data_IF_601698069015
#
_entry.id   IF_601698069015
#
_cell.length_a   1.000
_cell.length_b   1.000
_cell.length_c   1.000
_cell.angle_alpha   90.00
_cell.angle_beta   90.00
_cell.angle_gamma   90.00
#
_symmetry.space_group_name_H-M   'P 1'
#
loop_
_entity.id
_entity.type
_entity.pdbx_description
1 polymer ?
#
# COMPACT_ATOMS: atom_id res chain seq x y z
N UNK A 1 -41.98 13.26 3.78
CA UNK A 1 -41.71 11.73 3.94
C UNK A 1 -40.16 11.97 3.25
N UNK A 2 -39.06 11.23 4.26
CA UNK A 2 -37.59 11.36 4.10
C UNK A 2 -37.30 9.84 4.12
N UNK A 3 -37.22 9.72 2.71
CA UNK A 3 -36.12 8.55 2.22
C UNK A 3 -34.62 8.85 2.40
N UNK A 4 -34.09 8.80 3.30
CA UNK A 4 -32.34 9.08 3.33
C UNK A 4 -32.11 7.89 2.44
N UNK A 5 -31.50 8.27 1.74
CA UNK A 5 -30.84 7.23 0.82
C UNK A 5 -29.25 7.33 1.44
N UNK A 6 -29.21 5.55 2.36
CA UNK A 6 -27.68 6.21 3.19
C UNK A 6 -27.73 4.69 2.59
N UNK A 7 -26.97 4.76 1.44
CA UNK A 7 -25.96 3.81 1.38
C UNK A 7 -25.08 3.57 -0.10
N UNK A 8 -24.21 4.42 0.46
CA UNK A 8 -23.08 4.62 -0.36
C UNK A 8 -21.81 4.71 0.92
N UNK A 9 -21.77 3.80 1.52
CA UNK A 9 -20.59 2.91 1.93
C UNK A 9 -19.52 3.12 0.55
N UNK A 10 -17.89 4.23 0.55
CA UNK A 10 -17.51 4.28 -1.12
C UNK A 10 -16.60 2.64 -1.33
N UNK A 11 -17.50 2.34 -2.16
CA UNK A 11 -17.24 1.26 -2.43
C UNK A 11 -15.66 1.11 -2.74
N UNK A 12 -15.33 0.57 -1.24
CA UNK A 12 -13.32 0.06 -0.96
C UNK A 12 -13.05 -0.43 -1.64
N UNK A 13 -12.51 0.18 -2.60
CA UNK A 13 -11.98 0.19 -4.24
C UNK A 13 -10.78 -0.23 -3.93
N UNK A 14 -10.40 -1.54 -4.20
CA UNK A 14 -8.78 -2.28 -3.82
C UNK A 14 -8.09 -1.51 -4.51
N UNK A 15 -7.24 -0.79 -3.94
CA UNK A 15 -5.79 0.26 -4.52
C UNK A 15 -5.35 -0.46 -5.97
N UNK A 16 -5.36 0.53 -6.58
CA UNK A 16 -4.15 -0.42 -7.70
C UNK A 16 -2.58 -0.03 -7.45
N UNK A 17 -2.20 -0.79 -8.14
CA UNK A 17 -0.30 -0.61 -7.84
C UNK A 17 -0.11 0.55 -7.89
N UNK A 18 -0.75 1.82 -8.67
CA UNK A 18 -0.20 2.93 -8.56
C UNK A 18 -0.45 3.57 -7.63
N UNK A 19 -1.47 3.41 -6.66
CA UNK A 19 -2.14 3.90 -5.52
C UNK A 19 -1.25 3.50 -4.24
N UNK A 20 -0.69 2.18 -4.32
CA UNK A 20 -0.50 1.41 -3.14
C UNK A 20 1.44 1.80 -3.11
N UNK A 21 2.08 2.10 -4.23
CA UNK A 21 3.53 2.74 -4.71
C UNK A 21 3.29 4.20 -3.96
N UNK A 22 2.27 4.96 -4.40
CA UNK A 22 2.28 6.53 -3.89
C UNK A 22 2.36 6.39 -2.37
N UNK A 23 1.47 5.11 -1.55
CA UNK A 23 1.35 4.97 -0.14
C UNK A 23 2.52 4.83 0.21
N UNK A 24 2.75 3.95 -0.37
CA UNK A 24 4.54 3.37 0.37
C UNK A 24 5.35 4.40 0.20
N UNK A 25 5.68 4.95 -0.35
CA UNK A 25 6.49 6.61 -0.98
C UNK A 25 6.58 7.69 0.28
N UNK A 26 4.79 7.80 0.44
CA UNK A 26 4.38 8.72 1.42
C UNK A 26 5.09 8.52 2.98
N UNK A 27 4.94 7.13 2.95
CA UNK A 27 4.85 6.90 4.78
C UNK A 27 6.48 6.77 4.78
N UNK A 28 7.55 6.14 4.05
CA UNK A 28 8.56 6.03 3.86
C UNK A 28 9.18 7.41 4.12
N UNK A 29 8.88 8.55 3.71
CA UNK A 29 8.97 10.10 3.41
C UNK A 29 8.80 10.54 4.60
N UNK A 30 7.49 9.60 5.06
CA UNK A 30 7.14 10.59 6.64
C UNK A 30 7.55 10.09 7.74
N UNK A 31 8.09 8.76 7.97
CA UNK A 31 8.78 8.11 8.85
C UNK A 31 10.80 8.12 8.38
N UNK A 32 11.00 9.40 7.78
CA UNK A 32 12.35 9.50 7.33
C UNK A 32 13.24 8.28 7.28
N UNK A 33 12.76 6.78 6.39
CA UNK A 33 13.53 5.92 6.20
C UNK A 33 14.41 6.17 4.93
N UNK A 34 15.42 5.48 4.88
CA UNK A 34 16.13 5.19 3.94
C UNK A 34 15.52 5.27 1.78
N UNK A 35 16.09 5.67 1.37
CA UNK A 35 14.95 5.19 0.14
C UNK A 35 15.17 4.42 -0.46
N UNK A 36 14.40 3.65 -0.36
CA UNK A 36 14.01 2.32 -0.71
C UNK A 36 13.24 2.25 -2.49
N UNK A 37 13.75 1.53 -3.18
CA UNK A 37 12.85 1.20 -4.84
C UNK A 37 12.28 0.32 -4.45
N UNK A 38 10.91 -0.07 -4.83
CA UNK A 38 10.00 -0.40 -5.26
C UNK A 38 10.45 -1.48 -6.30
N UNK A 39 10.67 -2.34 -5.89
CA UNK A 39 11.54 -3.62 -6.70
C UNK A 39 9.94 -4.21 -7.85
N UNK A 40 9.19 -4.91 -7.00
CA UNK A 40 7.64 -5.52 -7.67
C UNK A 40 6.66 -5.33 -6.31
N UNK A 41 5.43 -5.51 -7.19
CA UNK A 41 4.28 -4.74 -6.29
C UNK A 41 3.49 -6.66 -6.65
N UNK A 42 3.19 -7.53 -5.28
CA UNK A 42 2.11 -8.56 -6.02
C UNK A 42 1.27 -8.16 -5.28
N UNK A 43 0.27 -8.32 -6.35
CA UNK A 43 -1.65 -8.61 -5.72
C UNK A 43 -1.69 -9.83 -5.24
N UNK A 44 -1.79 -10.07 -3.76
CA UNK A 44 -1.96 -11.01 -3.44
C UNK A 44 -3.31 -11.59 -3.61
N UNK A 45 -4.00 -10.93 -2.99
CA UNK A 45 -5.69 -11.27 -2.83
C UNK A 45 -6.03 -9.46 -3.20
N UNK A 46 -7.65 -9.38 -2.88
CA UNK A 46 -8.24 -8.15 -3.51
C UNK A 46 -7.96 -6.90 -2.01
N UNK A 47 -8.07 -7.74 -0.98
CA UNK A 47 -7.69 -6.91 -0.03
C UNK A 47 -5.91 -6.22 0.01
N UNK A 48 -5.22 -7.02 -0.22
CA UNK A 48 -3.56 -7.55 0.30
C UNK A 48 -2.87 -7.32 -1.09
N UNK A 49 -1.70 -6.29 -0.91
CA UNK A 49 -0.50 -6.20 -2.25
C UNK A 49 0.47 -6.61 -1.04
N UNK A 50 1.33 -7.59 -1.66
CA UNK A 50 2.83 -7.48 -0.83
C UNK A 50 3.81 -6.60 -2.07
N UNK A 51 4.72 -5.88 -1.61
CA UNK A 51 5.58 -4.59 -1.61
C UNK A 51 6.99 -5.17 -1.74
N UNK A 52 7.44 -5.42 -2.58
CA UNK A 52 9.06 -5.99 -2.30
C UNK A 52 9.81 -4.74 -2.77
N UNK A 53 10.76 -4.19 -1.40
CA UNK A 53 11.30 -3.00 -1.84
C UNK A 53 13.02 -3.37 -1.56
N UNK A 54 13.75 -2.88 -2.20
CA UNK A 54 15.63 -2.77 -2.44
C UNK A 54 15.97 -1.50 -2.18
N UNK A 55 16.98 -1.82 -0.80
CA UNK A 55 17.60 -0.44 -0.54
C UNK A 55 18.89 -0.22 -2.09
N UNK A 56 19.03 1.67 -1.92
CA UNK A 56 19.91 1.77 -2.68
C UNK A 56 21.00 1.52 -3.09
N UNK A 57 21.67 0.38 -2.42
CA UNK A 57 22.88 -0.32 -2.40
C UNK A 57 22.27 -1.67 -2.86
N UNK A 58 21.56 -2.25 -3.28
CA UNK A 58 21.12 -3.65 -3.67
C UNK A 58 21.03 -4.86 -2.39
N UNK A 59 21.73 -4.43 -1.74
CA UNK A 59 22.23 -5.55 0.07
C UNK A 59 21.13 -5.64 0.67
N UNK A 60 20.03 -4.57 1.05
CA UNK A 60 19.31 -4.62 1.91
C UNK A 60 17.47 -4.85 0.96
N UNK A 61 17.03 -5.97 0.78
CA UNK A 61 15.70 -6.40 0.69
C UNK A 61 14.46 -7.30 1.51
N UNK A 62 13.44 -6.06 1.61
CA UNK A 62 12.52 -6.71 2.17
C UNK A 62 11.04 -6.53 2.00
N UNK A 63 10.06 -7.61 2.16
CA UNK A 63 8.58 -7.42 1.92
C UNK A 63 8.09 -6.50 2.67
N UNK A 64 7.28 -5.65 2.07
CA UNK A 64 6.04 -5.12 2.95
C UNK A 64 4.60 -6.04 2.62
N UNK A 65 3.62 -6.00 3.80
CA UNK A 65 2.62 -6.27 2.89
C UNK A 65 1.74 -4.59 3.34
N UNK A 66 0.64 -4.77 2.41
CA UNK A 66 -0.05 -3.35 2.11
C UNK A 66 -1.29 -3.48 2.20
N UNK A 67 -1.98 -2.77 2.95
CA UNK A 67 -3.93 -3.14 2.87
C UNK A 67 -4.29 -2.46 1.93
N UNK A 68 -4.68 -3.20 0.43
CA UNK A 68 -5.42 -2.53 -0.54
C UNK A 68 -6.73 -1.53 -0.17
N UNK A 69 -6.98 -1.83 0.89
CA UNK A 69 -8.23 -0.82 0.73
C UNK A 69 -7.96 0.39 1.52
N UNK A 70 -6.58 0.35 2.10
CA UNK A 70 -6.72 1.55 3.20
C UNK A 70 -5.24 2.06 2.62
N UNK A 71 -4.73 1.53 2.05
CA UNK A 71 -3.11 2.02 1.54
C UNK A 71 -2.21 1.84 3.21
N UNK A 72 -2.73 0.65 3.65
CA UNK A 72 -1.81 0.79 5.65
C UNK A 72 -0.77 -0.42 4.91
N UNK A 73 0.57 0.14 5.67
CA UNK A 73 1.25 -1.29 5.97
C UNK A 73 1.15 -1.77 7.23
N UNK A 74 0.76 -2.83 6.67
CA UNK A 74 0.47 -3.99 8.06
C UNK A 74 1.84 -4.99 8.86
N UNK A 75 2.92 -4.91 8.18
CA UNK A 75 4.09 -5.89 8.09
C UNK A 75 5.03 -5.28 7.43
N UNK A 76 6.46 -4.94 8.10
CA UNK A 76 7.39 -4.64 8.05
C UNK A 76 8.32 -6.26 8.17
N UNK A 77 9.03 -7.17 7.31
CA UNK A 77 10.11 -7.91 7.48
C UNK A 77 11.13 -8.05 6.52
#
# INVERSE_FOLDING_TARGET
MHAQDADAAPACRSLTESAIRESVKQRFRAAKLPYFRIKEIELVDDQVARVHLVGQSGATALWLTVDRITGHIRQYR
#
